data_IF_118832969080
#
_entry.id   IF_118832969080
#
_cell.length_a   1.000
_cell.length_b   1.000
_cell.length_c   1.000
_cell.angle_alpha   90.00
_cell.angle_beta   90.00
_cell.angle_gamma   90.00
#
_symmetry.space_group_name_H-M   'P 1'
#
loop_
_entity.id
_entity.type
_entity.pdbx_description
1 polymer ?
#
# COMPACT_ATOMS: atom_id res chain seq x y z
N UNK A 1 19.99 39.93 -22.48
CA UNK A 1 18.43 39.28 -22.32
C UNK A 1 18.78 37.81 -22.64
N UNK A 2 19.36 36.96 -21.81
CA UNK A 2 19.38 35.44 -22.10
C UNK A 2 18.68 34.58 -20.85
N UNK A 3 17.89 33.56 -20.97
CA UNK A 3 17.16 32.51 -20.18
C UNK A 3 18.22 31.72 -19.26
N UNK A 4 17.99 31.57 -18.36
CA UNK A 4 18.77 30.90 -17.46
C UNK A 4 17.32 29.99 -16.91
N UNK A 5 16.94 28.95 -17.15
CA UNK A 5 15.94 28.12 -17.26
C UNK A 5 15.76 27.92 -15.57
N UNK A 6 14.62 28.43 -14.83
CA UNK A 6 14.07 27.66 -13.34
C UNK A 6 13.66 26.20 -13.38
N UNK A 7 14.68 25.44 -13.14
CA UNK A 7 15.01 24.42 -12.49
C UNK A 7 13.42 23.62 -12.14
N UNK A 8 12.85 23.57 -12.16
CA UNK A 8 11.45 23.21 -11.66
C UNK A 8 11.71 21.94 -10.92
N UNK A 9 12.07 21.75 -9.86
CA UNK A 9 12.04 20.59 -9.11
C UNK A 9 10.60 19.93 -8.87
N UNK A 10 10.68 18.50 -9.83
CA UNK A 10 9.41 18.21 -9.82
C UNK A 10 9.34 17.43 -8.07
N UNK A 11 8.67 17.86 -7.80
CA UNK A 11 8.38 17.54 -6.30
C UNK A 11 7.30 16.68 -6.32
N UNK A 12 7.71 15.35 -6.04
CA UNK A 12 7.19 14.51 -6.16
C UNK A 12 5.32 14.73 -5.08
N UNK A 13 4.82 14.53 -6.08
CA UNK A 13 3.03 13.79 -5.08
C UNK A 13 3.45 13.01 -3.90
N UNK A 14 2.84 13.34 -2.91
CA UNK A 14 2.88 12.74 -1.79
C UNK A 14 1.88 11.16 -1.90
N UNK A 15 0.96 11.16 -2.52
CA UNK A 15 0.57 10.04 -3.14
C UNK A 15 1.46 9.18 -4.80
N UNK A 16 2.02 9.92 -5.12
CA UNK A 16 2.88 8.90 -5.98
C UNK A 16 3.67 8.68 -5.15
N UNK A 17 4.58 8.90 -4.27
CA UNK A 17 5.08 8.42 -3.43
C UNK A 17 5.03 7.15 -2.80
N UNK A 18 3.77 7.36 -2.08
CA UNK A 18 2.72 6.48 -1.24
C UNK A 18 2.92 4.92 -2.29
N UNK A 19 2.42 5.44 -3.95
CA UNK A 19 1.82 4.61 -4.77
C UNK A 19 3.59 3.62 -5.22
N UNK A 20 4.35 4.40 -5.65
CA UNK A 20 6.02 3.64 -5.96
C UNK A 20 6.19 3.26 -4.33
N UNK A 21 6.27 3.12 -2.94
CA UNK A 21 6.61 2.20 -1.73
C UNK A 21 5.73 1.46 -2.21
N UNK A 22 4.47 0.96 -2.40
CA UNK A 22 3.91 -0.12 -2.09
C UNK A 22 3.57 -0.80 -3.32
N UNK A 23 3.89 -0.16 -4.49
CA UNK A 23 4.17 -0.93 -5.50
C UNK A 23 5.69 -1.85 -5.46
N UNK A 24 6.83 -1.32 -4.63
CA UNK A 24 8.06 -1.91 -4.27
C UNK A 24 7.54 -2.91 -3.08
N UNK A 25 7.08 -2.48 -1.82
CA UNK A 25 6.61 -3.76 -1.19
C UNK A 25 5.72 -5.00 -1.82
N UNK A 26 4.86 -4.83 -2.76
CA UNK A 26 4.31 -5.90 -3.48
C UNK A 26 5.56 -7.02 -4.25
N UNK A 27 6.47 -6.17 -4.88
CA UNK A 27 7.82 -7.05 -5.68
C UNK A 27 8.20 -7.59 -4.20
N UNK A 28 8.57 -7.31 -3.53
CA UNK A 28 9.73 -7.56 -2.50
C UNK A 28 8.94 -8.99 -1.93
N UNK A 29 7.52 -8.81 -1.76
CA UNK A 29 7.25 -9.90 -0.66
C UNK A 29 6.59 -11.17 -1.60
N UNK A 30 5.85 -10.41 -2.76
CA UNK A 30 4.96 -11.38 -3.80
C UNK A 30 6.45 -11.76 -4.94
N UNK A 31 7.37 -11.23 -4.81
CA UNK A 31 8.07 -11.49 -6.16
C UNK A 31 7.88 -10.58 -7.23
N UNK A 32 6.60 -10.01 -7.22
CA UNK A 32 5.84 -9.41 -8.57
C UNK A 32 5.48 -8.10 -7.88
N UNK A 33 5.90 -6.79 -8.85
CA UNK A 33 4.97 -5.69 -8.61
C UNK A 33 3.47 -5.49 -9.65
N UNK A 34 2.57 -4.78 -9.21
CA UNK A 34 2.03 -4.96 -9.45
C UNK A 34 1.83 -3.93 -11.40
N UNK A 35 1.38 -4.15 -12.03
CA UNK A 35 0.74 -3.41 -13.01
C UNK A 35 0.56 -2.17 -13.22
N UNK A 36 -0.36 -1.71 -12.29
CA UNK A 36 -1.04 -0.37 -12.49
C UNK A 36 -0.80 -0.48 -10.74
N UNK A 37 -0.20 0.70 -10.14
CA UNK A 37 -0.35 1.50 -9.17
C UNK A 37 -0.80 2.66 -8.63
N UNK A 38 -2.04 2.94 -7.96
CA UNK A 38 -2.32 4.11 -7.81
C UNK A 38 -3.13 4.83 -6.14
N UNK A 39 -2.59 6.19 -5.88
CA UNK A 39 -2.84 6.31 -4.37
C UNK A 39 -3.75 7.41 -4.52
N UNK A 40 -4.79 7.41 -3.90
CA UNK A 40 -5.76 8.65 -3.66
C UNK A 40 -6.12 8.97 -2.35
N UNK A 41 -5.87 10.06 -1.90
CA UNK A 41 -6.69 10.52 -0.43
C UNK A 41 -8.09 10.05 -0.41
N UNK A 42 -8.54 10.00 0.55
CA UNK A 42 -9.85 9.17 0.62
C UNK A 42 -10.27 9.67 2.21
N UNK A 43 -10.73 10.72 2.20
CA UNK A 43 -10.95 11.80 3.41
C UNK A 43 -9.65 12.50 4.10
N UNK A 44 -9.62 12.99 5.40
CA UNK A 44 -8.45 14.00 5.71
C UNK A 44 -7.32 13.20 6.08
N UNK A 45 -7.49 11.57 6.38
CA UNK A 45 -7.25 10.97 7.38
C UNK A 45 -6.90 9.63 7.00
N UNK A 46 -7.17 9.19 5.57
CA UNK A 46 -6.70 8.10 4.83
C UNK A 46 -6.28 8.06 3.29
N UNK A 47 -5.49 7.56 3.43
CA UNK A 47 -4.80 6.87 1.89
C UNK A 47 -5.59 5.72 1.06
N UNK A 48 -5.74 5.84 0.14
CA UNK A 48 -6.25 4.39 -0.39
C UNK A 48 -5.02 4.20 -1.82
N UNK A 49 -4.57 2.86 -1.68
CA UNK A 49 -3.71 2.24 -2.68
C UNK A 49 -4.69 1.36 -3.65
N UNK A 50 -4.72 1.26 -4.92
CA UNK A 50 -5.60 0.64 -5.53
C UNK A 50 -4.67 -0.36 -6.56
N UNK A 51 -4.36 -1.48 -6.62
CA UNK A 51 -2.70 -2.55 -7.26
C UNK A 51 -4.04 -3.47 -8.54
N UNK A 52 -3.47 -3.05 -9.64
CA UNK A 52 -3.80 -4.15 -10.87
C UNK A 52 -2.47 -4.85 -11.24
N UNK A 53 -3.00 -6.10 -11.52
CA UNK A 53 -2.22 -6.92 -11.57
C UNK A 53 -1.14 -7.43 -11.43
N UNK A 54 -1.11 -7.69 -9.69
CA UNK A 54 -0.42 -8.18 -8.55
C UNK A 54 -0.16 -9.69 -8.59
N UNK A 55 -0.59 -10.75 -8.68
CA UNK A 55 -0.75 -11.85 -8.52
C UNK A 55 0.88 -11.98 -9.55
N UNK A 56 1.82 -13.19 -8.50
CA UNK A 56 2.41 -13.78 -9.80
C UNK A 56 2.16 -15.25 -10.69
N UNK A 57 3.25 -15.59 -11.60
CA UNK A 57 2.41 -16.44 -12.10
C UNK A 57 2.44 -18.01 -11.47
N UNK A 58 2.60 -18.08 -10.41
CA UNK A 58 2.28 -18.98 -9.58
C UNK A 58 0.97 -18.56 -8.84
N UNK A 59 0.35 -17.86 -8.19
CA UNK A 59 -0.40 -17.36 -7.45
C UNK A 59 -1.53 -17.40 -8.43
N UNK A 60 -1.47 -16.87 -9.95
CA UNK A 60 -2.73 -17.61 -10.85
C UNK A 60 -2.98 -18.40 -11.26
N UNK A 61 -1.83 -19.80 -11.32
CA UNK A 61 -2.63 -21.08 -11.80
C UNK A 61 -3.08 -21.65 -10.41
N UNK A 62 -2.62 -21.23 -9.28
CA UNK A 62 -3.30 -21.74 -7.80
C UNK A 62 -4.77 -20.97 -8.28
N UNK A 63 -4.71 -20.18 -8.58
CA UNK A 63 -6.85 -19.70 -8.74
C UNK A 63 -7.16 -19.85 -9.81
N UNK A 64 -6.52 -20.41 -10.88
CA UNK A 64 -7.19 -20.75 -12.08
C UNK A 64 -7.20 -22.19 -11.81
N UNK A 65 -7.18 -22.94 -10.51
CA UNK A 65 -7.40 -24.69 -10.40
C UNK A 65 -8.39 -24.05 -9.19
N UNK A 66 -9.30 -23.24 -8.92
CA UNK A 66 -9.99 -23.03 -7.92
C UNK A 66 -9.65 -22.59 -6.59
N UNK A 67 -8.04 -22.60 -6.36
CA UNK A 67 -8.04 -22.25 -5.29
C UNK A 67 -7.58 -20.68 -4.34
N UNK A 68 -8.90 -20.11 -4.91
CA UNK A 68 -8.50 -18.44 -4.45
C UNK A 68 -8.04 -18.46 -2.75
N UNK A 69 -9.05 -19.09 -2.18
CA UNK A 69 -8.87 -18.91 -0.75
C UNK A 69 -7.31 -19.38 -0.25
N UNK A 70 -6.25 -19.84 -1.20
CA UNK A 70 -5.36 -20.55 -0.56
C UNK A 70 -4.41 -18.95 -0.98
N UNK A 71 -4.53 -18.41 -1.81
CA UNK A 71 -3.96 -17.14 -2.29
C UNK A 71 -4.14 -16.16 -1.36
N UNK A 72 -5.50 -16.04 -0.94
CA UNK A 72 -5.76 -15.01 0.15
C UNK A 72 -5.46 -15.46 1.43
N UNK A 73 -5.45 -16.65 1.40
CA UNK A 73 -4.41 -16.64 3.02
C UNK A 73 -3.24 -16.59 3.18
N UNK A 74 -2.41 -17.02 2.12
CA UNK A 74 -1.27 -16.83 2.30
C UNK A 74 -0.92 -15.40 1.98
N UNK A 75 -1.52 -14.64 0.99
CA UNK A 75 -1.15 -13.54 1.33
C UNK A 75 -1.70 -12.34 2.65
N UNK A 76 -2.58 -12.69 3.49
CA UNK A 76 -2.78 -12.42 4.56
C UNK A 76 -2.04 -12.66 5.84
N UNK A 77 -1.01 -14.01 5.39
CA UNK A 77 -0.19 -14.17 6.44
C UNK A 77 1.00 -13.57 5.83
N UNK A 78 1.10 -13.58 4.62
CA UNK A 78 2.63 -12.59 4.18
C UNK A 78 2.17 -10.91 5.11
N UNK A 79 1.30 -10.25 4.81
CA UNK A 79 1.21 -8.64 4.89
C UNK A 79 1.32 -8.74 6.16
N UNK A 80 0.72 -9.87 7.23
CA UNK A 80 0.66 -9.38 8.76
C UNK A 80 1.90 -9.32 9.32
N UNK A 81 3.05 -10.19 8.20
CA UNK A 81 4.17 -10.42 8.82
C UNK A 81 5.31 -9.31 8.56
N UNK A 82 4.77 -8.72 7.78
CA UNK A 82 5.42 -6.70 7.53
C UNK A 82 4.91 -5.86 7.98
N UNK A 83 3.55 -5.98 8.39
CA UNK A 83 2.69 -4.70 8.78
C UNK A 83 3.18 -3.67 9.55
N UNK A 84 4.09 -3.54 9.95
CA UNK A 84 4.70 -2.57 10.76
C UNK A 84 5.74 -2.44 9.49
N UNK A 85 6.25 -2.80 8.65
CA UNK A 85 7.34 -1.89 7.98
C UNK A 85 7.10 -1.37 6.73
N UNK A 86 5.31 -1.99 6.36
CA UNK A 86 4.25 -0.95 5.46
C UNK A 86 4.16 0.10 6.31
N UNK A 87 3.79 0.34 7.31
CA UNK A 87 3.43 1.23 8.27
C UNK A 87 4.94 2.54 8.26
N UNK A 88 5.47 2.45 8.55
CA UNK A 88 7.16 2.90 8.85
C UNK A 88 7.17 3.54 7.21
N UNK A 89 7.61 3.05 6.27
CA UNK A 89 7.23 3.31 5.15
C UNK A 89 6.79 4.36 4.21
N UNK A 90 5.31 3.67 4.71
CA UNK A 90 4.42 4.90 4.34
C UNK A 90 4.55 6.35 5.12
N UNK A 91 4.50 6.05 6.43
CA UNK A 91 5.10 7.13 7.33
C UNK A 91 5.83 8.32 6.44
N UNK A 92 7.25 7.81 6.34
CA UNK A 92 8.37 8.55 6.16
C UNK A 92 7.67 9.14 4.68
N UNK A 93 7.14 8.60 3.98
CA UNK A 93 6.65 9.60 2.83
C UNK A 93 5.47 10.70 2.97
N UNK A 94 4.37 9.94 3.74
CA UNK A 94 3.50 10.88 3.93
C UNK A 94 3.89 11.91 4.87
N UNK A 95 4.73 11.74 6.05
CA UNK A 95 5.31 12.76 7.11
C UNK A 95 3.92 12.90 8.36
N UNK A 96 2.97 11.99 7.90
CA UNK A 96 1.93 11.76 9.44
C UNK A 96 1.93 9.75 10.18
N UNK A 97 1.58 9.86 11.29
CA UNK A 97 1.54 8.99 11.60
C UNK A 97 0.82 7.83 10.94
N UNK A 98 0.73 6.46 10.35
CA UNK A 98 0.32 5.28 9.97
C UNK A 98 -0.46 4.77 11.10
N UNK A 99 -1.75 4.99 11.24
CA UNK A 99 -2.44 4.26 12.15
C UNK A 99 -2.38 2.77 12.06
N UNK A 100 -2.93 2.24 10.79
CA UNK A 100 -3.40 0.88 10.64
C UNK A 100 -3.44 1.12 9.13
N UNK A 101 -2.94 -0.41 8.62
CA UNK A 101 -2.88 -0.53 7.25
C UNK A 101 -4.12 -1.81 7.36
N UNK A 102 -5.29 -1.71 6.14
CA UNK A 102 -6.09 -2.34 6.03
C UNK A 102 -6.14 -2.92 4.32
N UNK A 103 -5.77 -4.26 4.15
CA UNK A 103 -5.65 -5.18 2.93
C UNK A 103 -7.02 -5.42 2.61
N UNK A 104 -7.09 -5.10 0.90
CA UNK A 104 -8.43 -5.98 -0.09
C UNK A 104 -7.54 -6.55 -0.90
N UNK A 105 -8.06 -7.99 -1.20
CA UNK A 105 -7.52 -9.15 -2.35
C UNK A 105 -9.06 -9.42 -2.76
N UNK A 106 -9.02 -9.37 -4.31
CA UNK A 106 -10.12 -9.58 -4.91
C UNK A 106 -8.69 -10.58 -6.16
N UNK A 107 -8.75 -12.11 -6.32
CA UNK A 107 -8.34 -12.65 -6.64
C UNK A 107 -8.80 -12.91 -8.24
N UNK A 108 -10.54 -12.88 -7.85
CA UNK A 108 -10.95 -13.33 -9.75
C UNK A 108 -10.19 -12.07 -10.28
N UNK A 109 -10.29 -10.78 -10.45
CA UNK A 109 -9.78 -9.61 -10.92
C UNK A 109 -9.01 -9.45 -10.67
N UNK A 110 -7.63 -9.89 -10.05
CA UNK A 110 -6.22 -9.92 -10.08
C UNK A 110 -5.94 -8.25 -9.27
N UNK A 111 -7.18 -7.90 -8.00
CA UNK A 111 -7.16 -6.73 -7.90
C UNK A 111 -6.73 -6.50 -6.61
N UNK A 112 -5.78 -5.97 -5.87
CA UNK A 112 -5.76 -5.46 -4.32
C UNK A 112 -5.56 -3.70 -4.27
N UNK A 113 -6.17 -3.63 -2.96
CA UNK A 113 -6.17 -2.71 -2.36
C UNK A 113 -5.02 -2.49 -0.99
N UNK A 114 -5.08 -1.30 -0.52
CA UNK A 114 -4.18 -1.24 0.31
C UNK A 114 -4.91 0.55 0.84
N UNK A 115 -5.64 -0.07 2.45
CA UNK A 115 -6.40 1.13 3.16
C UNK A 115 -5.15 1.79 4.48
N UNK A 116 -4.21 2.87 4.22
CA UNK A 116 -4.04 3.45 5.11
C UNK A 116 -4.36 4.63 5.83
N UNK A 117 -4.80 4.38 7.29
CA UNK A 117 -5.65 5.52 8.00
C UNK A 117 -4.44 5.98 8.93
N UNK A 118 -4.45 7.24 8.87
CA UNK A 118 -3.74 8.02 9.12
C UNK A 118 -3.94 8.88 10.64
N UNK A 119 -2.92 9.61 11.28
CA UNK A 119 -3.55 10.32 12.67
C UNK A 119 -4.31 11.37 11.86
N UNK A 120 -5.31 11.67 12.59
CA UNK A 120 -6.09 13.04 12.60
C UNK A 120 -5.26 14.41 13.09
N UNK A 121 -5.09 15.29 11.96
CA UNK A 121 -4.53 16.70 12.39
C UNK A 121 -5.17 17.26 13.72
N UNK A 122 -4.23 16.83 14.53
CA UNK A 122 -4.65 17.84 15.75
C UNK A 122 -5.21 17.26 16.74
N UNK A 123 -5.83 16.09 16.97
CA UNK A 123 -5.90 15.25 17.68
C UNK A 123 -4.55 14.29 18.29
N UNK A 124 -4.50 14.68 19.72
CA UNK A 124 -3.84 14.10 20.84
C UNK A 124 -3.83 12.29 20.25
N UNK A 125 -3.11 11.25 19.71
CA UNK A 125 -2.77 10.04 19.52
C UNK A 125 -3.58 8.99 20.71
N UNK A 126 -4.47 8.24 20.25
CA UNK A 126 -5.52 7.32 20.61
C UNK A 126 -4.02 6.55 20.40
N UNK A 127 -3.99 5.83 21.78
CA UNK A 127 -2.86 4.61 21.94
C UNK A 127 -4.05 3.48 21.55
N UNK A 128 -4.00 2.81 20.88
CA UNK A 128 -4.18 1.74 21.03
C UNK A 128 -3.94 0.41 21.87
N UNK A 129 -4.04 0.43 23.12
CA UNK A 129 -3.61 -0.42 23.75
C UNK A 129 -4.21 -2.15 22.91
N UNK A 130 -2.56 -2.81 22.74
CA UNK A 130 -3.62 -4.43 21.99
C UNK A 130 -4.21 -5.15 22.76
N UNK A 131 -5.56 -5.64 22.43
CA UNK A 131 -6.17 -6.91 22.99
C UNK A 131 -5.27 -7.76 24.06
N UNK A 132 -5.46 -7.67 24.75
CA UNK A 132 -4.20 -9.03 25.71
C UNK A 132 -5.08 -10.40 25.50
N UNK A 133 -4.31 -11.47 25.20
CA UNK A 133 -4.55 -12.56 25.22
C UNK A 133 -5.77 -12.88 24.29
#
# INVERSE_FOLDING_TARGET
>A
MSQLESQSSVVRSPLQAVADVVARHFKEQFGRGPQRCRAFFAGRDAIVVILDGTMSPAERRISDLGQGELVRSTRSALQRAVADEVLRSVEAVVGRPVLHAVDGLDVEHDVSTQLFVLAETGAASFSAAAPAG
#
